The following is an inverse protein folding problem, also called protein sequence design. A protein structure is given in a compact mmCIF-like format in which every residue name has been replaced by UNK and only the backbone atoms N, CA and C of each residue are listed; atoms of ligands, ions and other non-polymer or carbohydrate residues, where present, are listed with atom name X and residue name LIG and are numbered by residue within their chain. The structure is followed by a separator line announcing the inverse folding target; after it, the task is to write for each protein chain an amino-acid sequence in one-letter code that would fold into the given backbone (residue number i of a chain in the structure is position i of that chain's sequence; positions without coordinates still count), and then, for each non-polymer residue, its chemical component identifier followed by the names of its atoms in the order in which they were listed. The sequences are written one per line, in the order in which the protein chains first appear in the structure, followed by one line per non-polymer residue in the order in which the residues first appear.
data_IF_490906436896
#
_entry.id   IF_490906436896
#
_cell.length_a   1.000
_cell.length_b   1.000
_cell.length_c   1.000
_cell.angle_alpha   90.00
_cell.angle_beta   90.00
_cell.angle_gamma   90.00
#
_symmetry.space_group_name_H-M   'P 1'
#
loop_
_entity.id
_entity.type
_entity.pdbx_description
1 polymer ?
#
# COMPACT_ATOMS: atom_id res chain seq x y z
N UNK A 1 -25.92 -1.31 41.75
CA UNK A 1 -26.70 -1.09 40.82
C UNK A 1 -25.58 -1.45 39.55
N UNK A 2 -26.11 -2.64 38.80
CA UNK A 2 -25.59 -3.00 37.28
C UNK A 2 -26.13 -2.22 36.67
N UNK A 3 -25.35 -1.90 35.79
CA UNK A 3 -25.23 -2.04 34.18
C UNK A 3 -23.73 -1.54 33.37
N UNK A 4 -23.63 -2.75 32.86
CA UNK A 4 -22.70 -2.79 31.58
C UNK A 4 -22.91 -2.64 30.18
N UNK A 5 -22.30 -2.49 29.32
CA UNK A 5 -22.24 -2.78 27.89
C UNK A 5 -21.93 -0.84 27.42
N UNK A 6 -20.90 -0.77 26.19
CA UNK A 6 -19.69 -1.53 25.58
C UNK A 6 -19.25 -1.53 24.38
N UNK A 7 -17.94 -1.04 24.84
CA UNK A 7 -17.39 0.15 23.21
C UNK A 7 -15.51 -0.99 23.00
N UNK A 8 -16.10 -2.71 23.53
CA UNK A 8 -14.84 -3.03 22.87
C UNK A 8 -14.87 -3.97 22.30
N UNK A 9 -14.32 -4.07 20.88
CA UNK A 9 -14.61 -5.18 19.84
C UNK A 9 -14.00 -4.68 18.53
N UNK A 10 -14.03 -3.66 18.29
CA UNK A 10 -13.04 -3.10 17.04
C UNK A 10 -11.46 -2.71 17.49
N UNK A 11 -11.61 -2.03 18.65
CA UNK A 11 -9.62 -1.63 18.94
C UNK A 11 -8.78 -2.91 19.54
N UNK A 12 -9.65 -3.95 19.72
CA UNK A 12 -8.91 -4.77 20.36
C UNK A 12 -8.20 -6.15 19.03
N UNK A 13 -8.99 -5.56 17.75
CA UNK A 13 -8.18 -6.52 16.41
C UNK A 13 -7.01 -5.23 16.07
N UNK A 14 -6.48 -4.29 16.26
CA UNK A 14 -5.89 -3.50 15.78
C UNK A 14 -4.51 -3.37 16.84
N UNK A 15 -3.68 -3.32 16.55
CA UNK A 15 -2.38 -3.03 17.07
C UNK A 15 -2.37 -1.32 17.67
N UNK A 16 -1.86 -0.97 18.20
CA UNK A 16 -1.79 0.40 18.85
C UNK A 16 -0.93 1.48 17.37
N UNK A 17 -1.75 2.43 17.82
CA UNK A 17 -1.06 3.07 16.63
C UNK A 17 0.09 3.27 16.96
N UNK A 18 1.43 3.46 15.53
CA UNK A 18 2.51 3.64 15.83
C UNK A 18 3.77 2.50 16.38
N UNK A 19 2.67 1.50 16.77
CA UNK A 19 3.89 0.42 17.27
C UNK A 19 4.32 -0.24 16.06
N UNK A 20 5.39 -1.26 16.18
CA UNK A 20 5.89 -1.96 15.44
C UNK A 20 5.74 -3.31 16.23
N UNK A 21 5.12 -4.07 15.59
CA UNK A 21 4.52 -5.67 15.94
C UNK A 21 5.22 -6.66 14.84
N UNK A 22 6.36 -7.09 14.48
CA UNK A 22 6.86 -7.96 13.47
C UNK A 22 5.89 -9.15 13.52
N UNK A 23 5.76 -10.02 14.12
CA UNK A 23 4.41 -10.90 14.46
C UNK A 23 3.14 -10.33 13.86
N UNK A 24 2.58 -9.48 13.77
CA UNK A 24 1.67 -8.62 12.79
C UNK A 24 1.64 -8.18 11.29
N UNK A 25 3.15 -8.09 11.02
CA UNK A 25 3.53 -7.89 9.74
C UNK A 25 4.09 -8.66 8.91
N UNK A 26 3.90 -8.41 7.40
CA UNK A 26 4.47 -9.35 6.43
C UNK A 26 5.97 -9.74 6.76
N UNK A 27 6.15 -10.35 6.27
CA UNK A 27 7.98 -10.58 5.58
C UNK A 27 8.54 -9.85 5.32
N UNK A 28 9.29 -9.61 4.76
CA UNK A 28 10.31 -8.55 3.91
C UNK A 28 10.23 -9.28 2.72
N UNK A 29 9.74 -9.31 1.44
CA UNK A 29 9.84 -9.85 0.23
C UNK A 29 11.37 -9.59 -0.50
N UNK A 30 11.02 -9.94 -1.48
CA UNK A 30 12.54 -9.67 -2.96
C UNK A 30 12.95 -8.35 -2.75
N UNK A 31 11.94 -7.56 -3.20
CA UNK A 31 12.07 -6.16 -3.57
C UNK A 31 12.62 -5.19 -2.36
N UNK A 32 12.72 -5.70 -1.37
CA UNK A 32 13.47 -5.03 -0.40
C UNK A 32 14.73 -5.67 0.29
N UNK A 33 15.25 -7.09 -0.89
CA UNK A 33 16.39 -7.61 -0.67
C UNK A 33 17.61 -7.20 -0.19
N UNK A 34 17.95 -5.90 -1.13
CA UNK A 34 19.17 -4.99 -1.30
C UNK A 34 18.27 -3.76 -0.43
N UNK A 35 17.70 -3.69 0.43
CA UNK A 35 17.42 -2.28 1.01
C UNK A 35 17.56 -2.22 2.71
N UNK A 36 18.47 -0.91 2.99
CA UNK A 36 17.98 -2.01 4.66
C UNK A 36 16.54 -1.61 5.44
N UNK A 37 16.24 -2.80 5.53
CA UNK A 37 14.91 -3.30 5.55
C UNK A 37 14.59 -2.15 7.17
N UNK A 38 13.26 -1.39 7.33
CA UNK A 38 13.33 -0.34 8.59
C UNK A 38 12.65 -1.46 9.59
N UNK A 39 12.74 -1.26 10.71
CA UNK A 39 12.25 -1.99 11.65
C UNK A 39 11.77 -1.09 13.16
N UNK A 40 11.17 -1.36 14.24
CA UNK A 40 11.18 -0.66 15.43
C UNK A 40 10.18 0.77 14.92
N UNK A 41 10.99 1.96 15.80
CA UNK A 41 10.51 3.55 15.24
C UNK A 41 10.41 3.89 14.32
N UNK A 42 12.20 3.71 13.25
CA UNK A 42 11.58 3.91 11.82
C UNK A 42 10.87 3.23 10.88
N UNK A 43 10.01 2.34 11.13
CA UNK A 43 9.43 1.73 10.20
C UNK A 43 8.09 2.15 10.77
N UNK A 44 7.89 2.11 11.91
CA UNK A 44 6.47 3.42 12.43
C UNK A 44 6.26 4.71 12.20
N UNK A 45 7.40 5.21 12.04
CA UNK A 45 7.50 6.89 11.57
C UNK A 45 7.31 6.89 9.76
N UNK A 46 7.55 6.26 9.30
CA UNK A 46 7.86 6.06 7.99
C UNK A 46 6.16 5.31 7.49
N UNK A 47 5.75 4.33 8.31
CA UNK A 47 3.99 4.10 8.78
C UNK A 47 3.45 5.23 8.79
N UNK A 48 3.72 5.94 9.88
CA UNK A 48 2.67 6.86 10.00
C UNK A 48 2.52 8.11 9.01
N UNK A 49 3.57 8.85 8.31
CA UNK A 49 3.78 9.62 7.06
C UNK A 49 2.66 8.91 5.80
N UNK A 50 3.07 7.12 5.92
CA UNK A 50 1.99 6.86 4.72
C UNK A 50 0.75 6.92 5.11
N UNK A 51 0.43 6.70 6.30
CA UNK A 51 -1.31 7.22 6.74
C UNK A 51 -1.43 8.23 6.28
N UNK A 52 -0.41 9.39 6.75
CA UNK A 52 -1.09 10.53 6.36
C UNK A 52 -1.28 11.34 4.79
N UNK A 53 -0.41 10.60 4.22
CA UNK A 53 -0.68 10.81 2.76
C UNK A 53 -1.70 10.07 2.35
N UNK A 54 -1.91 8.72 2.31
CA UNK A 54 -3.29 7.99 2.07
C UNK A 54 -4.45 8.31 2.63
N UNK A 55 -4.31 9.34 3.83
CA UNK A 55 -5.64 10.01 3.90
C UNK A 55 -5.84 11.21 3.16
N UNK A 56 -4.84 12.14 2.87
CA UNK A 56 -4.93 13.33 2.19
C UNK A 56 -5.49 12.84 0.66
N UNK A 57 -4.71 11.93 0.11
CA UNK A 57 -4.64 11.36 -1.62
C UNK A 57 -5.99 10.22 -1.45
N UNK A 58 -7.28 9.94 -0.50
CA UNK A 58 -7.77 8.68 -0.41
C UNK A 58 -7.88 7.79 -0.76
N UNK A 59 -6.26 7.22 -0.38
CA UNK A 59 -6.26 5.71 -0.72
C UNK A 59 -7.14 5.01 0.15
N UNK A 60 -8.04 3.90 0.25
CA UNK A 60 -8.62 3.68 1.13
C UNK A 60 -9.12 2.31 0.76
N UNK A 61 -9.01 1.11 1.43
CA UNK A 61 -9.12 -0.03 1.30
C UNK A 61 -11.06 -0.62 1.12
N UNK A 62 -11.51 -0.17 0.04
CA UNK A 62 -13.05 0.14 0.48
C UNK A 62 -13.37 -1.61 0.53
N UNK A 63 -12.56 -2.88 0.58
CA UNK A 63 -13.18 -4.00 0.87
C UNK A 63 -13.48 -4.04 2.12
N UNK A 64 -12.50 -3.60 2.97
CA UNK A 64 -12.33 -2.99 5.47
C UNK A 64 -12.44 -1.79 5.53
N UNK A 65 -12.93 -0.39 4.41
CA UNK A 65 -13.64 0.31 4.96
C UNK A 65 -12.53 1.86 5.53
N UNK A 66 -11.33 1.04 5.26
CA UNK A 66 -10.51 2.15 5.91
C UNK A 66 -9.26 2.50 5.28
N UNK A 67 -8.49 3.35 5.67
CA UNK A 67 -7.24 3.83 5.29
C UNK A 67 -6.50 2.97 4.91
N UNK A 68 -5.73 2.69 3.73
CA UNK A 68 -4.92 1.25 3.31
C UNK A 68 -3.68 0.97 4.44
N UNK A 69 -3.18 2.45 4.87
CA UNK A 69 -2.14 1.81 6.10
C UNK A 69 -2.62 1.69 7.36
N UNK A 70 -3.75 1.63 7.01
CA UNK A 70 -4.37 0.80 8.68
C UNK A 70 -4.45 -0.86 8.62
N UNK A 71 -4.21 -1.50 7.28
CA UNK A 71 -4.09 -2.77 7.35
C UNK A 71 -2.74 -3.63 8.01
N UNK A 72 -1.63 -2.50 8.36
CA UNK A 72 -0.64 -3.08 9.13
C UNK A 72 -0.60 -3.25 10.57
N UNK A 73 -2.19 -2.75 11.37
CA UNK A 73 -2.24 -2.82 12.52
C UNK A 73 -3.28 -3.98 12.46
N UNK A 74 -3.64 -4.26 11.82
CA UNK A 74 -5.00 -5.12 11.80
C UNK A 74 -4.71 -6.77 11.62
N UNK A 75 -4.47 -7.28 13.05
CA UNK A 75 -4.46 -8.72 13.32
C UNK A 75 -5.03 -9.82 13.57
N UNK A 76 -6.26 -9.15 12.57
CA UNK A 76 -6.94 -10.02 11.74
C UNK A 76 -5.99 -10.76 10.28
N UNK A 77 -5.10 -9.86 9.65
CA UNK A 77 -4.08 -10.17 8.70
C UNK A 77 -2.53 -9.67 8.96
N UNK A 78 -2.20 -11.10 10.17
CA UNK A 78 -0.73 -10.61 10.31
C UNK A 78 0.45 -10.33 9.48
N UNK A 79 -0.07 -10.94 8.23
CA UNK A 79 0.85 -11.15 7.10
C UNK A 79 0.47 -10.07 6.21
N UNK A 80 -0.21 -9.13 6.23
CA UNK A 80 -0.42 -8.43 4.89
C UNK A 80 0.15 -6.75 5.49
N UNK A 81 -0.35 -6.29 4.81
CA UNK A 81 -0.17 -4.56 4.27
C UNK A 81 1.70 -4.67 4.45
N UNK A 82 2.02 -3.19 4.67
CA UNK A 82 3.54 -2.51 4.20
C UNK A 82 4.51 -2.89 4.77
N UNK A 83 6.23 -3.11 4.11
CA UNK A 83 7.18 -3.13 4.35
C UNK A 83 7.84 -1.79 3.87
N UNK A 84 9.30 -1.65 4.45
CA UNK A 84 9.38 -0.49 3.90
C UNK A 84 11.41 -0.74 4.08
N UNK A 85 11.94 -0.19 3.38
CA UNK A 85 13.22 -0.42 3.32
C UNK A 85 14.21 0.88 2.55
N UNK A 86 15.32 1.26 2.82
CA UNK A 86 15.96 2.48 2.46
C UNK A 86 16.86 1.99 1.51
N UNK A 87 16.67 2.56 0.51
CA UNK A 87 17.72 2.46 -0.41
C UNK A 87 18.88 3.81 -1.06
N UNK A 88 19.97 4.20 -0.47
CA UNK A 88 20.32 5.40 -1.17
C UNK A 88 19.34 6.47 -0.57
N UNK A 89 18.81 7.35 -0.95
CA UNK A 89 18.03 9.03 -1.28
C UNK A 89 16.83 8.47 -1.37
N UNK A 90 16.28 6.79 -1.44
CA UNK A 90 14.78 6.68 -1.78
C UNK A 90 14.24 5.54 -0.74
N UNK A 91 13.12 5.13 -0.67
CA UNK A 91 12.49 4.26 0.04
C UNK A 91 11.73 3.34 -0.73
N UNK A 92 12.32 2.17 -0.54
CA UNK A 92 11.14 1.11 -0.84
C UNK A 92 10.00 0.72 -0.19
N UNK A 93 8.93 0.62 -0.42
CA UNK A 93 7.81 0.23 0.19
C UNK A 93 7.26 -0.63 -0.60
N UNK A 94 7.22 -2.24 0.08
CA UNK A 94 6.02 -3.47 -0.74
C UNK A 94 5.13 -3.90 0.00
N UNK A 95 4.07 -3.61 -0.70
CA UNK A 95 2.78 -3.92 -0.33
C UNK A 95 2.42 -5.71 -0.32
N UNK A 96 2.10 -6.45 1.26
CA UNK A 96 1.27 -7.73 0.75
C UNK A 96 -0.03 -7.44 0.88
N UNK A 97 -0.78 -8.16 -0.24
CA UNK A 97 -2.62 -7.89 0.09
C UNK A 97 -2.89 -8.94 1.11
N UNK A 98 -4.04 -8.75 1.77
CA UNK A 98 -4.86 -9.84 2.70
C UNK A 98 -4.79 -11.35 1.75
N UNK A 99 -5.08 -11.40 0.47
CA UNK A 99 -4.88 -12.49 -0.93
C UNK A 99 -4.06 -12.64 -1.60
N UNK A 100 -3.70 -13.40 -2.57
CA UNK A 100 -3.35 -13.66 -3.42
C UNK A 100 -3.83 -13.30 -4.57
N UNK A 101 -5.36 -13.07 -4.57
CA UNK A 101 -6.37 -12.68 -5.69
C UNK A 101 -6.59 -10.99 -5.24
N UNK A 102 -6.38 -10.26 -4.89
CA UNK A 102 -6.84 -9.13 -4.33
C UNK A 102 -7.40 -8.19 -5.55
N UNK A 103 -8.18 -7.65 -6.24
CA UNK A 103 -8.43 -7.22 -7.18
C UNK A 103 -7.84 -5.76 -7.38
N UNK A 104 -8.19 -5.17 -6.61
CA UNK A 104 -7.78 -4.32 -5.78
C UNK A 104 -6.44 -3.36 -5.66
N UNK A 105 -5.31 -4.98 -5.33
CA UNK A 105 -3.96 -4.32 -5.38
C UNK A 105 -3.14 -3.40 -6.46
N UNK A 106 -3.25 -3.41 -8.05
CA UNK A 106 -2.96 -2.53 -8.92
C UNK A 106 -3.61 -1.10 -8.24
N UNK A 107 -5.10 -0.81 -8.44
CA UNK A 107 -5.50 0.56 -8.01
C UNK A 107 -4.62 0.99 -6.72
N UNK A 108 -4.50 0.21 -5.73
CA UNK A 108 -4.28 0.46 -3.93
C UNK A 108 -2.71 0.93 -4.33
N UNK A 109 -1.99 0.36 -4.70
CA UNK A 109 -0.40 0.68 -5.08
C UNK A 109 -0.06 1.48 -5.68
N UNK A 110 -0.98 1.76 -6.81
CA UNK A 110 -0.54 2.94 -7.88
C UNK A 110 -0.72 4.52 -6.95
N UNK A 111 -2.54 4.24 -6.11
CA UNK A 111 -2.60 5.22 -5.40
C UNK A 111 -1.81 5.42 -4.23
N UNK A 112 -0.94 4.59 -3.69
CA UNK A 112 0.00 4.75 -2.81
C UNK A 112 1.18 5.19 -3.25
N UNK A 113 1.61 4.68 -4.79
CA UNK A 113 2.58 5.64 -5.20
C UNK A 113 2.36 7.03 -5.11
N UNK A 114 1.29 7.34 -6.00
CA UNK A 114 0.81 8.51 -6.31
C UNK A 114 1.02 9.79 -4.93
N UNK A 115 0.35 9.11 -3.91
CA UNK A 115 0.24 9.50 -2.35
C UNK A 115 1.29 9.84 -1.97
N UNK A 116 2.38 9.16 -1.85
CA UNK A 116 3.72 9.10 -1.42
C UNK A 116 4.81 10.53 -2.36
N UNK A 117 4.71 10.37 -3.25
CA UNK A 117 5.60 10.59 -4.20
C UNK A 117 4.65 12.09 -5.00
N UNK A 118 3.11 13.06 -4.66
CA UNK A 118 2.64 13.45 -4.63
C UNK A 118 2.82 14.58 -3.28
N UNK A 119 2.74 14.39 -2.49
CA UNK A 119 3.49 14.63 -1.33
C UNK A 119 4.48 14.88 -0.41
N UNK A 120 5.46 15.32 -1.37
CA UNK A 120 7.25 14.81 -0.92
C UNK A 120 7.63 15.71 -0.40
N UNK A 121 6.94 17.01 0.30
CA UNK A 121 7.46 17.76 1.35
C UNK A 121 7.04 17.00 2.78
N UNK A 122 5.96 15.69 2.75
CA UNK A 122 5.83 15.30 3.89
C UNK A 122 7.11 14.07 4.22
N UNK A 123 8.20 14.02 3.41
CA UNK A 123 9.16 12.59 4.18
C UNK A 123 10.76 13.81 3.38
N UNK A 124 11.60 12.56 3.78
CA UNK A 124 12.88 13.20 3.12
C UNK A 124 13.65 12.88 1.87
N UNK A 125 12.67 11.78 1.51
CA UNK A 125 12.91 10.19 -0.02
C UNK A 125 13.03 11.57 -1.07
N UNK A 126 14.18 11.23 -2.06
CA UNK A 126 13.65 11.94 -3.14
C UNK A 126 12.53 11.06 -4.21
N UNK A 127 12.70 9.53 -4.09
CA UNK A 127 11.65 9.05 -4.38
C UNK A 127 11.27 7.81 -3.51
N UNK A 128 9.90 8.02 -3.11
CA UNK A 128 9.56 6.50 -2.94
C UNK A 128 8.62 5.53 -3.77
N UNK A 129 9.23 4.37 -4.13
CA UNK A 129 9.36 3.03 -4.92
C UNK A 129 8.13 2.22 -4.30
N UNK A 130 7.13 1.37 -4.75
CA UNK A 130 6.04 0.99 -4.19
C UNK A 130 6.29 -0.43 -5.47
N UNK A 131 6.14 -1.49 -4.49
CA UNK A 131 5.94 -2.38 -5.62
C UNK A 131 4.54 -3.44 -4.77
N UNK A 132 4.19 -4.71 -5.20
CA UNK A 132 3.42 -5.23 -4.34
C UNK A 132 4.14 -6.96 -4.47
N UNK A 133 3.83 -7.55 -3.40
CA UNK A 133 4.79 -8.70 -3.01
C UNK A 133 4.37 -9.69 -3.96
N UNK A 134 5.16 -10.59 -4.23
CA UNK A 134 5.21 -11.65 -5.25
C UNK A 134 4.17 -13.19 -4.79
N UNK A 135 3.57 -13.04 -3.51
CA UNK A 135 2.68 -13.74 -2.99
C UNK A 135 1.07 -13.41 -3.90
N UNK A 136 1.02 -12.11 -4.74
CA UNK A 136 0.37 -12.09 -5.40
C UNK A 136 0.02 -12.44 -7.04
N UNK A 137 -1.30 -13.39 -7.58
CA UNK A 137 -0.96 -13.88 -8.70
C UNK A 137 -0.56 -12.99 -9.96
N UNK A 138 -0.88 -11.83 -9.93
CA UNK A 138 -0.35 -10.54 -10.71
C UNK A 138 1.05 -9.82 -10.23
N UNK A 139 1.42 -10.53 -9.30
CA UNK A 139 2.18 -9.07 -8.57
C UNK A 139 3.49 -8.63 -10.14
N UNK A 140 3.89 -9.57 -11.01
CA UNK A 140 4.99 -8.99 -12.26
C UNK A 140 4.13 -8.19 -13.05
N UNK A 141 2.72 -8.41 -13.26
CA UNK A 141 2.18 -7.24 -14.28
C UNK A 141 1.97 -5.81 -13.38
N UNK A 142 1.71 -5.87 -12.06
CA UNK A 142 1.42 -4.67 -11.28
C UNK A 142 2.40 -3.96 -11.11
N UNK A 143 3.71 -4.73 -10.91
CA UNK A 143 5.07 -4.48 -10.83
C UNK A 143 5.68 -3.66 -11.89
N UNK A 144 5.44 -4.28 -13.33
CA UNK A 144 6.06 -3.54 -14.47
C UNK A 144 5.26 -2.31 -14.96
N UNK A 145 4.34 -2.32 -14.24
CA UNK A 145 3.48 -0.76 -14.54
C UNK A 145 3.76 0.03 -13.34
N UNK A 146 4.04 -0.54 -12.28
CA UNK A 146 4.40 0.82 -11.17
C UNK A 146 6.24 0.88 -11.60
N UNK A 147 6.82 -0.28 -12.17
CA UNK A 147 8.45 0.40 -12.58
C UNK A 147 8.07 1.43 -13.95
N UNK A 148 7.15 1.29 -14.53
CA UNK A 148 6.87 2.80 -15.91
C UNK A 148 6.31 3.43 -15.27
N UNK A 149 5.63 3.43 -14.28
CA UNK A 149 5.01 4.61 -14.06
C UNK A 149 6.27 5.37 -12.89
N UNK A 150 7.17 4.65 -11.90
CA UNK A 150 8.35 5.40 -11.71
C UNK A 150 9.27 6.02 -12.59
N UNK A 151 9.48 5.14 -13.65
CA UNK A 151 10.55 5.34 -14.78
C UNK A 151 9.85 7.09 -15.37
N UNK A 152 8.71 6.91 -15.68
CA UNK A 152 7.75 8.17 -16.10
C UNK A 152 7.61 9.38 -15.18
N UNK A 153 7.62 8.98 -14.00
CA UNK A 153 8.03 10.36 -12.85
C UNK A 153 8.90 10.44 -12.48
N UNK A 154 10.28 9.98 -12.91
CA UNK A 154 11.68 10.27 -12.76
C UNK A 154 12.45 10.90 -13.56
N UNK A 155 11.51 10.99 -15.09
CA UNK A 155 12.42 11.60 -16.16
C UNK A 155 11.10 13.00 -16.46
N UNK A 156 10.33 13.28 -15.87
CA UNK A 156 9.31 14.34 -16.38
C UNK A 156 9.26 15.12 -14.45
N UNK A 157 8.93 14.30 -13.55
CA UNK A 157 8.57 14.84 -12.66
C UNK A 157 6.94 15.29 -12.40
N UNK A 158 6.49 14.49 -13.30
CA UNK A 158 4.76 14.70 -13.71
C UNK A 158 4.38 13.04 -13.06
N UNK A 159 3.17 13.41 -12.02
CA UNK A 159 2.73 12.12 -11.49
C UNK A 159 1.32 11.81 -12.85
N UNK A 160 1.12 10.59 -12.87
CA UNK A 160 0.42 10.72 -14.44
C UNK A 160 -1.06 10.61 -13.69
N UNK A 161 -1.84 11.39 -13.39
CA UNK A 161 -3.36 11.18 -13.43
C UNK A 161 -3.51 9.92 -13.02
N UNK A 162 -5.18 10.02 -12.18
CA UNK A 162 -5.73 8.36 -12.12
C UNK A 162 -6.44 8.30 -13.00
N UNK A 163 -6.18 7.61 -14.30
CA UNK A 163 -7.18 7.11 -15.31
C UNK A 163 -8.03 6.88 -14.09
N UNK A 164 -9.12 7.92 -14.53
CA UNK A 164 -10.85 7.80 -14.23
C UNK A 164 -10.76 6.68 -14.77
N UNK A 165 -11.47 5.53 -13.49
CA UNK A 165 -12.16 4.51 -14.31
C UNK A 165 -13.20 4.61 -15.23
N UNK A 166 -12.93 4.28 -17.03
CA UNK A 166 -14.16 4.16 -17.88
C UNK A 166 -15.35 3.39 -17.59
N UNK A 167 -16.07 4.38 -16.96
CA UNK A 167 -17.58 3.84 -16.46
C UNK A 167 -18.24 3.33 -17.95
N UNK A 168 -17.61 3.17 -19.11
CA UNK A 168 -17.82 2.54 -20.27
C UNK A 168 -17.09 1.62 -20.83
N UNK A 169 -15.65 1.67 -19.92
CA UNK A 169 -14.81 0.23 -20.35
C UNK A 169 -15.51 -1.28 -20.42
N UNK A 170 -16.76 -1.37 -20.80
CA UNK A 170 -17.11 -2.77 -21.07
C UNK A 170 -17.32 -3.33 -22.18
N UNK A 171 -17.24 -4.46 -22.76
CA UNK A 171 -16.80 -5.31 -23.08
C UNK A 171 -16.47 -4.84 -24.82
N UNK A 172 -15.55 -5.33 -24.98
CA UNK A 172 -15.02 -5.62 -26.74
C UNK A 172 -15.68 -6.87 -27.13
N UNK A 173 -16.16 -6.07 -28.15
CA UNK A 173 -17.27 -7.35 -29.07
C UNK A 173 -16.58 -8.40 -29.54
N UNK A 174 -17.01 -9.37 -28.87
CA UNK A 174 -16.94 -10.81 -29.04
C UNK A 174 -17.90 -11.20 -30.19
N UNK A 175 -17.37 -10.98 -31.45
CA UNK A 175 -18.40 -11.22 -32.58
C UNK A 175 -18.49 -12.95 -32.73
N UNK A 176 -19.21 -13.37 -32.53
CA UNK A 176 -19.51 -14.64 -32.60
C UNK A 176 -19.87 -15.08 -34.01
N UNK A 177 -18.77 -15.83 -34.90
CA UNK A 177 -19.57 -16.28 -36.53
C UNK A 177 -20.52 -17.40 -36.57
N UNK A 178 -21.66 -16.70 -37.31
CA UNK A 178 -22.79 -17.85 -37.14
C UNK A 178 -22.70 -18.50 -39.03
#
# INVERSE_FOLDING_TARGET
MRSFFGSGGADEAFDDRGSFVPAHLPEPGPFLADAEVLTGDDHAAVHETARECFEERGVYDVTFGYNLARLNLDQRHPNAGFRYGVDGDDLRAEFTPTTEFCPQSDTLTVGAFRAWNGLEERHDYELVRVRVAPSHQRADAVNDRLAALEEAYVETGELPDAETPDPNGGAGDDALPF
#
